data_IF_428456575624
#
_entry.id   IF_428456575624
#
_cell.length_a   1.000
_cell.length_b   1.000
_cell.length_c   1.000
_cell.angle_alpha   90.00
_cell.angle_beta   90.00
_cell.angle_gamma   90.00
#
_symmetry.space_group_name_H-M   'P 1'
#
loop_
_entity.id
_entity.type
_entity.pdbx_description
1 polymer ?
#
# COMPACT_ATOMS: atom_id res chain seq x y z
N UNK A 1 3.52 19.50 -10.89
CA UNK A 1 4.16 18.06 -11.93
C UNK A 1 4.69 17.53 -10.73
N UNK A 2 5.50 17.17 -9.79
CA UNK A 2 6.12 16.27 -9.10
C UNK A 2 4.84 15.61 -8.24
N UNK A 3 3.42 15.93 -8.00
CA UNK A 3 2.34 15.23 -7.56
C UNK A 3 1.74 14.04 -8.35
N UNK A 4 1.83 14.47 -9.69
CA UNK A 4 1.37 13.60 -11.05
C UNK A 4 2.61 12.53 -11.12
N UNK A 5 3.77 12.69 -11.17
CA UNK A 5 5.07 11.72 -11.23
C UNK A 5 5.31 11.26 -9.87
N UNK A 6 4.55 11.48 -8.58
CA UNK A 6 4.59 10.79 -7.59
C UNK A 6 3.54 9.56 -7.84
N UNK A 7 2.60 9.60 -8.23
CA UNK A 7 1.69 9.14 -8.66
C UNK A 7 1.62 8.29 -9.46
N UNK A 8 2.35 8.65 -11.24
CA UNK A 8 2.91 7.79 -12.42
C UNK A 8 3.79 6.54 -11.65
N UNK A 9 4.70 6.90 -10.69
CA UNK A 9 5.60 6.17 -10.19
C UNK A 9 5.24 4.64 -9.28
N UNK A 10 4.48 5.39 -8.95
CA UNK A 10 3.82 4.66 -7.77
C UNK A 10 2.70 3.78 -9.04
N UNK A 11 1.72 4.30 -9.87
CA UNK A 11 1.04 3.18 -10.33
C UNK A 11 2.19 2.32 -11.34
N UNK A 12 3.56 2.23 -11.68
CA UNK A 12 4.02 1.84 -12.48
C UNK A 12 4.21 0.73 -11.74
N UNK A 13 4.62 0.58 -10.38
CA UNK A 13 4.96 -0.37 -9.16
C UNK A 13 4.15 -0.99 -9.61
N UNK A 14 2.81 -0.67 -9.11
CA UNK A 14 1.53 -1.09 -8.70
C UNK A 14 1.34 -2.14 -10.08
N UNK A 15 1.48 -2.01 -11.64
CA UNK A 15 1.27 -1.93 -12.58
C UNK A 15 1.97 -3.37 -13.05
N UNK A 16 0.97 -4.83 -12.74
CA UNK A 16 1.09 -5.77 -13.32
C UNK A 16 1.94 -5.86 -14.44
N UNK A 17 2.13 -5.42 -15.63
CA UNK A 17 2.38 -5.53 -16.71
C UNK A 17 3.95 -4.62 -17.01
N UNK A 18 4.37 -4.09 -15.78
CA UNK A 18 5.23 -3.46 -16.07
C UNK A 18 7.10 -3.81 -15.68
N UNK A 19 7.46 -4.98 -15.03
CA UNK A 19 8.00 -5.88 -14.57
C UNK A 19 8.08 -7.18 -16.11
N UNK A 20 7.17 -7.27 -16.20
CA UNK A 20 6.78 -8.15 -17.85
C UNK A 20 7.42 -8.18 -18.77
N UNK A 21 7.19 -6.42 -19.17
CA UNK A 21 7.15 -5.60 -20.47
C UNK A 21 8.82 -5.47 -20.39
N UNK A 22 9.24 -5.08 -19.52
CA UNK A 22 10.86 -4.88 -19.05
C UNK A 22 11.83 -6.28 -19.39
N UNK A 23 11.20 -7.25 -18.98
CA UNK A 23 11.85 -8.58 -19.15
C UNK A 23 11.60 -9.05 -20.63
N UNK A 24 10.79 -8.48 -21.02
CA UNK A 24 10.43 -9.49 -22.39
C UNK A 24 11.28 -8.42 -23.03
N UNK A 25 11.19 -6.96 -23.28
CA UNK A 25 12.13 -5.89 -23.44
C UNK A 25 13.78 -6.76 -23.76
N UNK A 26 14.52 -6.78 -22.56
CA UNK A 26 15.74 -7.24 -21.87
C UNK A 26 15.81 -8.52 -22.90
N UNK A 27 14.79 -9.43 -22.72
CA UNK A 27 15.07 -10.75 -23.23
C UNK A 27 14.97 -10.75 -24.79
N UNK A 28 14.62 -9.52 -26.01
CA UNK A 28 14.36 -9.43 -27.13
C UNK A 28 15.77 -8.69 -27.64
N UNK A 29 16.07 -7.97 -26.95
CA UNK A 29 17.47 -7.27 -26.71
C UNK A 29 19.04 -8.48 -26.58
N UNK A 30 18.39 -9.08 -25.20
CA UNK A 30 19.57 -10.29 -25.13
C UNK A 30 19.88 -11.23 -26.82
N UNK A 31 18.07 -11.95 -27.45
CA UNK A 31 18.33 -12.74 -28.04
C UNK A 31 19.19 -12.33 -29.44
N UNK A 32 18.84 -11.13 -29.70
CA UNK A 32 19.40 -9.81 -30.70
C UNK A 32 21.00 -9.87 -30.46
N UNK A 33 21.56 -9.73 -29.23
CA UNK A 33 23.06 -9.76 -29.03
C UNK A 33 23.70 -11.20 -29.05
N UNK A 34 22.82 -12.02 -28.73
CA UNK A 34 23.87 -13.03 -28.47
C UNK A 34 23.78 -13.52 -30.26
N UNK A 35 22.95 -13.52 -31.17
CA UNK A 35 22.48 -13.42 -32.18
C UNK A 35 23.75 -13.05 -33.52
N UNK A 36 23.82 -11.94 -33.01
CA UNK A 36 25.21 -10.67 -32.95
C UNK A 36 26.48 -11.50 -32.91
N UNK A 37 26.56 -11.62 -31.86
CA UNK A 37 27.54 -12.40 -31.36
C UNK A 37 28.07 -13.83 -31.58
N UNK A 38 27.18 -14.63 -32.17
CA UNK A 38 27.42 -15.90 -32.87
C UNK A 38 27.51 -15.16 -34.68
N UNK A 39 26.96 -14.66 -34.76
CA UNK A 39 27.34 -14.59 -36.24
C UNK A 39 28.11 -13.79 -36.85
N UNK A 40 29.04 -12.70 -35.53
CA UNK A 40 30.29 -12.49 -35.72
C UNK A 40 31.38 -13.56 -35.54
N UNK A 41 31.62 -14.21 -34.38
CA UNK A 41 32.48 -14.73 -33.59
C UNK A 41 32.48 -16.46 -34.09
N UNK A 42 31.43 -16.98 -34.83
CA UNK A 42 30.74 -17.81 -34.97
C UNK A 42 30.86 -19.05 -34.10
N UNK A 43 31.25 -20.62 -34.43
CA UNK A 43 31.11 -21.60 -33.66
C UNK A 43 32.38 -22.04 -32.90
N UNK A 44 33.76 -21.54 -33.53
CA UNK A 44 35.14 -21.82 -33.31
C UNK A 44 35.42 -22.18 -31.67
N UNK A 45 34.96 -21.70 -30.75
CA UNK A 45 35.06 -21.46 -29.24
C UNK A 45 34.23 -22.90 -28.44
N UNK A 46 33.83 -23.82 -29.36
CA UNK A 46 33.23 -25.31 -29.10
C UNK A 46 34.33 -26.05 -29.40
N UNK A 47 34.53 -26.23 -30.01
CA UNK A 47 35.61 -27.26 -30.75
C UNK A 47 36.88 -27.60 -29.22
N UNK A 48 36.93 -26.93 -27.97
CA UNK A 48 37.74 -27.54 -26.82
C UNK A 48 36.82 -27.99 -25.88
N UNK A 49 35.79 -27.70 -26.01
CA UNK A 49 34.85 -28.75 -25.14
C UNK A 49 33.65 -30.21 -25.65
N UNK A 50 34.61 -31.03 -25.35
CA UNK A 50 34.30 -32.43 -25.98
C UNK A 50 32.87 -32.59 -25.61
N UNK A 51 32.12 -32.10 -24.70
CA UNK A 51 30.35 -32.57 -24.64
C UNK A 51 29.65 -31.29 -25.12
N UNK A 52 30.30 -30.54 -25.57
CA UNK A 52 29.35 -29.37 -26.34
C UNK A 52 29.17 -29.66 -27.67
N UNK A 53 28.22 -30.33 -28.20
CA UNK A 53 28.62 -30.72 -29.81
C UNK A 53 27.21 -29.77 -30.17
N UNK A 54 27.76 -28.77 -31.66
CA UNK A 54 27.27 -27.96 -32.23
C UNK A 54 26.04 -29.01 -32.60
N UNK A 55 24.58 -28.12 -32.15
CA UNK A 55 23.15 -28.15 -32.76
C UNK A 55 22.57 -28.16 -34.32
N UNK A 56 22.59 -29.42 -34.74
CA UNK A 56 22.24 -29.18 -35.83
C UNK A 56 20.65 -28.17 -36.48
N UNK A 57 20.57 -27.83 -37.55
CA UNK A 57 19.71 -26.71 -37.49
C UNK A 57 18.04 -27.51 -37.18
N UNK A 58 17.83 -28.23 -37.53
CA UNK A 58 16.16 -28.84 -37.72
C UNK A 58 16.31 -28.96 -35.85
N UNK A 59 17.52 -29.57 -35.20
CA UNK A 59 17.50 -30.09 -34.07
C UNK A 59 17.41 -28.58 -32.95
N UNK A 60 17.71 -27.68 -33.47
CA UNK A 60 18.05 -26.40 -32.83
C UNK A 60 16.42 -25.51 -33.14
N UNK A 61 16.08 -25.51 -34.06
CA UNK A 61 14.25 -25.70 -34.71
C UNK A 61 13.38 -26.20 -34.05
N UNK A 62 13.18 -27.16 -33.48
CA UNK A 62 12.42 -28.00 -32.78
C UNK A 62 13.02 -27.93 -31.65
N UNK A 63 13.97 -27.68 -30.91
CA UNK A 63 14.20 -27.43 -29.25
C UNK A 63 13.65 -26.09 -29.21
N UNK A 64 14.03 -25.16 -29.69
CA UNK A 64 13.44 -23.54 -29.78
C UNK A 64 11.74 -23.60 -29.89
N UNK A 65 10.63 -24.51 -30.76
CA UNK A 65 9.85 -24.58 -30.75
C UNK A 65 9.13 -24.98 -29.80
N UNK A 66 9.96 -26.25 -29.57
CA UNK A 66 9.13 -26.79 -28.12
C UNK A 66 9.34 -25.84 -27.08
N UNK A 67 10.18 -25.51 -26.74
CA UNK A 67 10.51 -24.57 -25.41
C UNK A 67 9.53 -23.05 -26.12
N UNK A 68 9.12 -22.61 -27.05
CA UNK A 68 8.54 -21.36 -27.40
C UNK A 68 6.77 -21.57 -26.93
N UNK A 69 6.48 -22.88 -27.67
CA UNK A 69 4.93 -23.36 -27.22
C UNK A 69 4.48 -24.03 -25.98
N UNK A 70 5.92 -24.87 -25.11
CA UNK A 70 5.35 -24.90 -23.83
C UNK A 70 5.75 -23.47 -23.09
N UNK A 71 6.80 -22.89 -22.82
CA UNK A 71 6.65 -20.84 -22.25
C UNK A 71 5.44 -20.49 -22.30
N UNK A 72 4.76 -20.29 -23.52
CA UNK A 72 3.51 -19.80 -23.99
C UNK A 72 2.29 -20.51 -23.02
N UNK A 73 2.31 -21.62 -23.11
CA UNK A 73 1.27 -22.37 -22.37
C UNK A 73 1.29 -22.49 -20.66
N UNK A 74 2.76 -22.52 -20.28
CA UNK A 74 3.14 -22.05 -18.93
C UNK A 74 2.31 -20.75 -18.69
N UNK A 75 3.02 -20.19 -19.01
CA UNK A 75 2.26 -18.22 -18.96
C UNK A 75 1.09 -18.16 -18.97
N UNK A 76 0.37 -19.05 -19.60
CA UNK A 76 -0.97 -18.91 -19.76
C UNK A 76 -1.88 -20.20 -18.32
N UNK A 77 -1.13 -20.54 -18.50
CA UNK A 77 -1.61 -21.46 -16.69
C UNK A 77 -1.50 -20.79 -15.78
N UNK A 78 -0.64 -20.02 -15.37
CA UNK A 78 0.18 -19.48 -14.05
C UNK A 78 -0.96 -17.74 -14.26
N UNK A 79 -1.19 -17.37 -15.20
CA UNK A 79 -1.94 -16.44 -15.39
C UNK A 79 -3.53 -16.88 -14.92
N UNK A 80 -3.86 -18.01 -15.25
CA UNK A 80 -5.44 -18.41 -14.96
C UNK A 80 -5.41 -18.98 -13.86
N UNK A 81 -4.50 -19.17 -12.94
CA UNK A 81 -4.43 -19.55 -11.60
C UNK A 81 -4.11 -18.48 -10.74
N UNK A 82 -3.40 -17.10 -11.32
CA UNK A 82 -3.01 -15.93 -10.71
C UNK A 82 -4.23 -15.08 -10.39
N UNK A 83 -5.71 -15.24 -11.60
CA UNK A 83 -6.43 -14.46 -11.91
C UNK A 83 -7.82 -15.31 -11.25
N UNK A 84 -7.43 -16.90 -10.54
CA UNK A 84 -8.37 -17.70 -9.94
C UNK A 84 -8.12 -17.09 -8.55
N UNK A 85 -7.15 -17.06 -8.22
CA UNK A 85 -6.87 -16.51 -6.60
C UNK A 85 -7.03 -15.32 -6.22
N UNK A 86 -6.96 -14.59 -6.85
CA UNK A 86 -7.84 -13.50 -6.72
C UNK A 86 -8.88 -13.17 -7.02
N UNK A 87 -9.71 -13.54 -7.64
CA UNK A 87 -11.32 -13.94 -7.27
C UNK A 87 -11.68 -14.45 -6.17
N UNK A 88 -10.50 -15.76 -5.91
CA UNK A 88 -11.32 -16.37 -4.57
C UNK A 88 -10.72 -14.91 -3.55
N UNK A 89 -9.53 -14.58 -3.34
CA UNK A 89 -9.08 -13.44 -2.38
C UNK A 89 -9.97 -12.26 -2.01
N UNK A 90 -10.48 -12.10 -3.51
CA UNK A 90 -11.83 -10.37 -3.28
C UNK A 90 -12.97 -11.43 -2.69
N UNK A 91 -13.28 -12.44 -2.96
CA UNK A 91 -14.52 -13.21 -2.72
C UNK A 91 -15.17 -13.66 -1.66
N UNK A 92 -13.61 -13.76 -1.00
CA UNK A 92 -13.37 -13.80 1.06
C UNK A 92 -13.31 -12.98 1.70
N UNK A 93 -12.61 -11.84 1.29
CA UNK A 93 -11.96 -11.25 1.96
C UNK A 93 -12.18 -9.25 1.62
N UNK A 94 -12.69 -9.07 0.61
CA UNK A 94 -12.83 -8.13 0.00
C UNK A 94 -12.36 -7.50 -0.92
N UNK A 95 -12.95 -6.60 -2.14
CA UNK A 95 -12.47 -6.21 -3.16
C UNK A 95 -11.09 -5.42 -3.53
N UNK A 96 -10.76 -5.01 -2.06
CA UNK A 96 -9.59 -3.57 -2.03
C UNK A 96 -8.29 -3.88 -2.12
N UNK A 97 -8.31 -5.82 -1.87
CA UNK A 97 -7.02 -6.65 -1.87
C UNK A 97 -6.49 -7.29 -2.93
N UNK A 98 -7.87 -6.74 -3.81
CA UNK A 98 -7.58 -7.21 -5.17
C UNK A 98 -5.88 -6.44 -5.57
N UNK A 99 -6.10 -5.21 -5.65
CA UNK A 99 -4.48 -4.60 -6.01
C UNK A 99 -3.41 -4.74 -5.39
N UNK A 100 -3.54 -5.22 -4.09
CA UNK A 100 -2.15 -5.95 -3.71
C UNK A 100 -1.53 -7.60 -4.13
N UNK A 101 -2.46 -7.59 -4.67
CA UNK A 101 -2.56 -9.55 -5.64
C UNK A 101 -1.81 -8.98 -6.96
N UNK A 102 -1.78 -7.97 -7.88
CA UNK A 102 -1.54 -7.47 -9.20
C UNK A 102 -0.09 -6.94 -8.44
N UNK A 103 -0.14 -6.49 -7.26
CA UNK A 103 1.11 -5.39 -7.05
C UNK A 103 2.19 -6.71 -6.78
N UNK A 104 2.19 -7.74 -6.72
CA UNK A 104 3.07 -8.69 -6.14
C UNK A 104 4.39 -9.06 -7.07
N UNK A 105 5.49 -9.19 -6.80
CA UNK A 105 6.53 -8.95 -7.53
C UNK A 105 7.06 -10.51 -8.17
N UNK A 106 6.43 -11.48 -7.26
CA UNK A 106 6.88 -12.90 -7.59
C UNK A 106 5.46 -13.25 -8.83
N UNK A 107 4.64 -12.88 -8.88
CA UNK A 107 3.39 -13.57 -9.70
C UNK A 107 4.21 -12.18 -11.39
N UNK A 108 4.77 -11.17 -10.99
CA UNK A 108 5.13 -10.51 -11.85
C UNK A 108 6.89 -10.79 -12.53
N UNK A 109 7.00 -11.43 -11.76
CA UNK A 109 8.64 -12.05 -12.42
C UNK A 109 8.62 -13.52 -12.69
N UNK A 110 7.41 -14.14 -12.39
CA UNK A 110 7.17 -15.74 -12.80
C UNK A 110 6.65 -15.13 -14.21
N UNK A 111 5.56 -14.69 -14.67
CA UNK A 111 5.00 -14.33 -15.43
C UNK A 111 6.10 -13.40 -16.65
N UNK A 112 6.82 -12.57 -16.20
CA UNK A 112 7.59 -11.85 -17.44
C UNK A 112 8.98 -12.94 -18.02
N UNK A 113 9.23 -13.76 -16.69
CA UNK A 113 10.30 -15.03 -17.20
C UNK A 113 9.21 -15.92 -18.38
N UNK A 114 8.74 -16.44 -18.10
CA UNK A 114 7.94 -17.44 -19.24
C UNK A 114 7.95 -16.35 -20.47
N UNK A 115 7.46 -15.48 -20.58
CA UNK A 115 7.19 -14.30 -21.95
C UNK A 115 8.64 -14.21 -22.34
N UNK A 116 9.24 -13.99 -21.29
CA UNK A 116 10.61 -13.52 -21.83
C UNK A 116 11.37 -14.44 -22.48
N UNK A 117 11.37 -15.63 -21.78
CA UNK A 117 12.03 -17.14 -22.47
C UNK A 117 11.12 -17.62 -23.81
N UNK A 118 10.14 -17.22 -24.02
CA UNK A 118 9.03 -17.56 -24.95
C UNK A 118 9.71 -16.55 -26.49
N UNK A 119 9.53 -15.15 -25.93
CA UNK A 119 9.95 -13.99 -27.08
C UNK A 119 11.71 -14.49 -27.21
N UNK A 120 12.38 -14.94 -26.52
CA UNK A 120 13.73 -15.33 -26.94
C UNK A 120 13.87 -15.94 -27.38
N UNK A 121 12.99 -17.38 -27.47
CA UNK A 121 13.22 -18.78 -28.20
C UNK A 121 12.64 -18.35 -29.71
N UNK A 122 11.69 -17.30 -29.68
CA UNK A 122 10.90 -17.07 -30.92
C UNK A 122 11.73 -16.17 -32.16
N UNK A 123 12.87 -15.49 -31.06
CA UNK A 123 13.39 -14.03 -31.97
C UNK A 123 14.91 -14.74 -32.71
N UNK A 124 15.34 -16.11 -31.57
CA UNK A 124 16.42 -16.73 -32.15
C UNK A 124 16.09 -17.73 -33.27
N UNK A 125 15.16 -18.58 -32.53
CA UNK A 125 14.39 -19.61 -34.16
C UNK A 125 14.08 -19.48 -35.12
N UNK A 126 13.81 -17.74 -35.45
CA UNK A 126 13.54 -16.65 -36.61
C UNK A 126 14.83 -16.31 -37.58
N UNK A 127 16.20 -16.65 -36.87
CA UNK A 127 17.24 -16.40 -37.25
C UNK A 127 18.11 -18.14 -37.55
N UNK A 128 18.06 -19.17 -37.38
CA UNK A 128 18.33 -20.24 -37.53
C UNK A 128 18.19 -20.47 -39.58
N UNK A 129 18.87 -20.77 -40.14
CA UNK A 129 18.99 -20.95 -41.44
C UNK A 129 19.41 -22.43 -42.26
N UNK A 130 18.82 -22.95 -43.00
CA UNK A 130 18.87 -24.46 -43.39
C UNK A 130 20.10 -23.90 -44.72
N UNK A 131 20.88 -24.78 -44.85
CA UNK A 131 21.54 -24.96 -46.22
C UNK A 131 20.65 -24.87 -47.05
N UNK A 132 20.73 -23.97 -48.28
CA UNK A 132 20.02 -23.46 -49.28
C UNK A 132 18.93 -22.77 -49.68
N UNK A 133 18.86 -21.81 -48.14
CA UNK A 133 17.07 -21.28 -47.71
C UNK A 133 17.17 -20.17 -48.43
N UNK A 134 18.33 -19.44 -48.70
CA UNK A 134 18.50 -18.39 -49.43
C UNK A 134 18.98 -18.01 -50.73
N UNK A 135 19.14 -19.37 -51.26
CA UNK A 135 19.61 -18.97 -53.04
C UNK A 135 20.90 -20.16 -52.44
N UNK A 136 21.31 -20.91 -53.80
CA UNK A 136 22.53 -21.88 -54.04
C UNK A 136 23.41 -21.23 -53.45
N UNK A 137 23.88 -21.36 -52.28
CA UNK A 137 25.28 -21.17 -51.57
C UNK A 137 25.28 -21.06 -50.42
N UNK A 138 24.23 -20.55 -49.77
CA UNK A 138 24.18 -19.84 -48.61
C UNK A 138 24.17 -21.01 -47.60
N UNK A 139 25.49 -21.17 -46.53
CA UNK A 139 25.79 -22.03 -45.57
C UNK A 139 24.48 -21.99 -44.26
N UNK A 140 24.08 -23.04 -43.77
CA UNK A 140 23.97 -23.48 -42.41
C UNK A 140 23.97 -22.04 -41.75
N UNK A 141 23.22 -21.42 -40.93
CA UNK A 141 23.54 -20.85 -39.62
C UNK A 141 22.95 -20.98 -38.32
N UNK A 142 23.22 -21.49 -37.48
CA UNK A 142 22.86 -21.95 -35.84
C UNK A 142 23.28 -21.17 -35.13
N UNK A 143 22.53 -20.21 -34.49
CA UNK A 143 23.46 -19.35 -33.60
C UNK A 143 23.69 -20.37 -31.62
N UNK A 144 24.53 -20.90 -32.11
CA UNK A 144 24.72 -21.98 -30.88
C UNK A 144 25.28 -21.18 -29.38
N UNK A 145 25.63 -20.05 -29.29
CA UNK A 145 25.49 -19.55 -27.88
C UNK A 145 24.29 -19.15 -27.82
N UNK A 146 23.46 -18.29 -28.76
CA UNK A 146 22.03 -18.03 -28.89
C UNK A 146 21.27 -19.87 -27.76
N UNK A 147 21.48 -20.73 -28.85
CA UNK A 147 21.14 -22.11 -28.29
C UNK A 147 20.96 -22.48 -26.52
N UNK A 148 22.42 -21.65 -26.10
CA UNK A 148 22.48 -22.09 -25.07
C UNK A 148 22.54 -22.05 -23.81
N UNK A 149 22.16 -20.37 -24.33
CA UNK A 149 21.70 -19.38 -23.18
C UNK A 149 19.51 -19.73 -23.06
N UNK A 150 19.09 -20.35 -24.37
CA UNK A 150 17.47 -20.77 -24.34
C UNK A 150 17.58 -21.44 -23.51
N UNK A 151 18.58 -22.73 -23.52
CA UNK A 151 18.48 -23.54 -22.28
C UNK A 151 18.28 -23.71 -21.44
N UNK A 152 19.73 -22.51 -20.81
CA UNK A 152 19.95 -21.88 -19.33
C UNK A 152 18.44 -20.81 -18.76
N UNK A 153 18.00 -20.10 -19.99
CA UNK A 153 16.24 -19.60 -19.69
C UNK A 153 15.47 -20.59 -19.04
N UNK A 154 15.22 -21.60 -20.18
CA UNK A 154 14.30 -22.91 -19.74
C UNK A 154 14.84 -22.97 -18.50
N UNK A 155 16.21 -23.75 -18.03
CA UNK A 155 16.18 -24.10 -16.55
C UNK A 155 15.57 -23.73 -15.49
N UNK A 156 15.89 -22.04 -15.80
CA UNK A 156 15.18 -21.06 -14.69
C UNK A 156 13.97 -21.14 -14.83
N UNK A 157 13.37 -21.16 -15.82
CA UNK A 157 11.95 -20.95 -16.36
C UNK A 157 11.56 -22.10 -15.16
N UNK A 158 11.99 -23.26 -14.89
CA UNK A 158 11.44 -24.27 -14.14
C UNK A 158 11.26 -23.92 -12.87
N UNK A 159 12.77 -23.63 -12.38
CA UNK A 159 12.68 -23.28 -10.58
C UNK A 159 11.76 -22.37 -10.82
N UNK A 160 11.70 -21.19 -11.74
CA UNK A 160 10.66 -19.97 -11.24
C UNK A 160 9.24 -21.03 -10.96
N UNK A 161 9.32 -21.78 -11.96
CA UNK A 161 7.56 -22.36 -11.95
C UNK A 161 7.23 -22.94 -10.51
N UNK A 162 8.73 -24.06 -10.01
CA UNK A 162 8.49 -24.81 -8.66
C UNK A 162 7.99 -23.57 -7.50
N UNK A 163 8.80 -22.19 -7.69
CA UNK A 163 8.75 -21.18 -6.65
C UNK A 163 7.33 -20.65 -7.34
N UNK A 164 6.11 -20.27 -8.02
CA UNK A 164 5.42 -20.01 -8.24
C UNK A 164 4.35 -21.08 -7.48
N UNK A 165 4.20 -22.42 -7.76
CA UNK A 165 3.91 -23.34 -7.24
C UNK A 165 3.49 -22.81 -5.57
N UNK A 166 4.42 -22.81 -5.05
CA UNK A 166 5.09 -22.31 -3.53
C UNK A 166 4.51 -21.32 -3.02
N UNK A 167 4.90 -19.61 -4.03
CA UNK A 167 4.57 -18.66 -3.66
C UNK A 167 2.76 -18.46 -3.82
N UNK A 168 2.08 -18.60 -4.57
CA UNK A 168 0.72 -18.24 -4.86
C UNK A 168 0.24 -18.54 -3.79
N UNK A 169 -0.11 -20.28 -3.00
CA UNK A 169 -0.60 -20.85 -2.28
C UNK A 169 -0.31 -19.81 -0.96
N UNK A 170 0.43 -19.51 -0.46
CA UNK A 170 1.31 -18.93 1.09
C UNK A 170 0.80 -17.80 0.90
N UNK A 171 0.79 -16.77 -0.10
CA UNK A 171 0.38 -15.63 -0.42
C UNK A 171 -1.26 -15.03 -0.60
N UNK A 172 -2.19 -16.43 -0.57
CA UNK A 172 -3.40 -16.49 -0.44
C UNK A 172 -3.93 -16.68 0.91
N UNK A 173 -3.03 -16.88 1.60
CA UNK A 173 -3.29 -17.38 3.34
C UNK A 173 -3.54 -16.19 3.87
N UNK A 174 -4.79 -15.70 4.45
CA UNK A 174 -5.45 -14.92 5.42
C UNK A 174 -4.32 -13.78 6.10
N UNK A 175 -3.48 -15.02 6.97
CA UNK A 175 -2.93 -14.06 8.03
C UNK A 175 -1.43 -13.78 7.10
N UNK A 176 -1.22 -13.83 6.16
CA UNK A 176 0.12 -13.33 5.18
C UNK A 176 -0.74 -12.11 4.50
N UNK A 177 -2.05 -12.12 4.40
CA UNK A 177 -2.18 -10.97 3.77
C UNK A 177 -2.62 -9.59 4.67
N UNK A 178 -2.86 -10.15 5.79
CA UNK A 178 -3.42 -9.13 7.10
C UNK A 178 -1.94 -8.81 7.84
N UNK A 179 -0.90 -9.32 7.91
CA UNK A 179 0.46 -9.34 8.06
C UNK A 179 0.89 -8.34 7.04
N UNK A 180 1.03 -8.42 5.51
CA UNK A 180 1.16 -7.61 4.85
C UNK A 180 0.81 -6.12 4.85
N UNK A 181 -0.60 -5.65 5.13
CA UNK A 181 -1.01 -5.01 5.25
C UNK A 181 -0.94 -4.45 6.80
N UNK A 182 -0.83 -4.85 7.68
CA UNK A 182 -0.39 -4.49 9.30
C UNK A 182 0.72 -3.96 8.93
N UNK A 183 2.11 -4.85 8.46
CA UNK A 183 3.22 -4.15 8.43
C UNK A 183 3.71 -2.72 7.86
N UNK A 184 2.25 -2.52 7.01
CA UNK A 184 2.67 -1.61 5.89
C UNK A 184 1.68 -0.53 6.67
N UNK A 185 0.93 -0.74 7.00
CA UNK A 185 0.47 0.21 8.33
C UNK A 185 1.19 0.83 9.66
N UNK A 186 2.42 0.24 10.02
CA UNK A 186 3.10 0.11 11.02
C UNK A 186 4.28 1.55 9.97
N UNK A 187 4.49 0.56 9.45
CA UNK A 187 5.79 1.06 7.98
C UNK A 187 5.50 2.46 8.05
N UNK A 188 4.30 2.93 7.53
CA UNK A 188 3.77 4.27 7.50
C UNK A 188 3.95 4.82 8.37
N UNK A 189 3.11 4.23 9.18
CA UNK A 189 3.33 6.13 10.50
C UNK A 189 4.71 5.56 10.95
N UNK A 190 5.46 4.93 11.00
CA UNK A 190 7.15 5.30 11.36
C UNK A 190 7.79 6.09 10.13
N UNK A 191 7.31 6.00 8.89
CA UNK A 191 7.58 7.02 7.97
C UNK A 191 6.92 8.23 7.97
N UNK A 192 5.84 8.52 9.04
CA UNK A 192 5.37 9.80 8.35
C UNK A 192 5.71 10.56 9.86
N UNK A 193 5.24 9.63 11.13
CA UNK A 193 5.52 10.30 12.90
C UNK A 193 6.84 9.92 13.21
N UNK A 194 7.56 10.70 13.95
CA UNK A 194 7.74 12.58 13.82
C UNK A 194 7.95 12.49 12.14
N UNK A 195 7.80 12.52 11.11
CA UNK A 195 8.21 13.14 9.71
C UNK A 195 7.69 14.78 9.60
N UNK A 196 8.05 15.85 10.04
CA UNK A 196 7.35 16.95 9.90
C UNK A 196 7.57 17.47 8.86
N UNK A 197 6.55 18.04 8.26
CA UNK A 197 6.62 18.55 6.59
C UNK A 197 6.73 20.66 7.24
N UNK A 198 8.11 20.79 6.98
CA UNK A 198 7.95 22.50 7.83
C UNK A 198 8.11 22.15 9.52
N UNK A 199 8.58 23.36 9.97
CA UNK A 199 8.52 23.60 11.15
C UNK A 199 7.33 23.06 12.08
N UNK A 200 7.23 22.32 13.27
CA UNK A 200 5.86 22.88 13.74
C UNK A 200 5.91 24.02 14.40
N UNK A 201 4.15 24.52 14.32
CA UNK A 201 3.91 25.55 15.35
C UNK A 201 3.23 25.20 16.64
N UNK A 202 3.58 25.67 17.61
CA UNK A 202 2.87 25.23 18.68
C UNK A 202 1.00 25.66 18.48
N UNK A 203 0.18 25.09 18.99
CA UNK A 203 -1.42 25.69 18.38
C UNK A 203 -2.06 25.96 19.73
N UNK A 204 -1.47 25.67 21.08
CA UNK A 204 -1.54 25.88 22.33
C UNK A 204 -1.71 27.42 22.69
N UNK A 205 -1.21 28.22 21.97
CA UNK A 205 -0.92 29.52 21.88
C UNK A 205 -2.69 30.21 22.30
N UNK A 206 -2.98 31.37 22.93
CA UNK A 206 -4.55 32.05 23.12
C UNK A 206 -4.56 32.33 21.97
N UNK A 207 -6.08 32.73 21.69
CA UNK A 207 -6.86 33.39 20.73
C UNK A 207 -6.30 34.81 20.22
N UNK A 208 -5.22 35.45 21.31
CA UNK A 208 -4.82 36.74 21.04
C UNK A 208 -2.88 36.20 20.48
N UNK A 209 -2.59 35.34 20.72
CA UNK A 209 -1.23 35.08 19.88
C UNK A 209 -1.30 34.07 18.50
N UNK A 210 -2.57 33.31 18.71
CA UNK A 210 -2.95 32.48 17.43
C UNK A 210 -1.73 33.26 15.98
N UNK A 211 -0.96 32.38 15.59
CA UNK A 211 -0.05 32.63 14.31
C UNK A 211 -1.30 32.79 12.85
N UNK A 212 -2.34 32.12 12.37
CA UNK A 212 -3.08 32.29 11.55
C UNK A 212 -3.52 33.48 11.68
N UNK A 213 -3.48 34.10 10.61
CA UNK A 213 -4.27 35.17 9.67
C UNK A 213 -5.92 35.33 10.47
N UNK A 214 -6.15 36.40 10.77
CA UNK A 214 -7.61 36.62 11.07
C UNK A 214 -8.38 36.72 10.18
N UNK A 215 -7.72 36.93 8.99
CA UNK A 215 -8.98 36.40 7.11
C UNK A 215 -8.81 34.99 7.04
N UNK A 216 -7.89 33.94 7.97
CA UNK A 216 -8.35 32.24 7.69
C UNK A 216 -8.83 31.97 8.93
N UNK A 217 -9.75 32.93 10.06
CA UNK A 217 -10.10 32.44 11.24
C UNK A 217 -11.49 31.74 10.85
N UNK A 218 -12.30 30.98 11.74
CA UNK A 218 -13.53 30.17 10.89
C UNK A 218 -14.57 31.80 11.54
N UNK A 219 -14.47 32.64 12.41
CA UNK A 219 -15.33 33.41 13.00
C UNK A 219 -15.33 34.48 12.10
N UNK A 220 -15.02 34.46 10.76
CA UNK A 220 -14.40 35.81 9.97
C UNK A 220 -15.03 36.60 8.91
N UNK A 221 -16.81 35.99 8.53
CA UNK A 221 -17.35 35.77 7.65
C UNK A 221 -16.52 36.95 6.30
N UNK A 222 -16.39 38.52 7.02
CA UNK A 222 -15.53 39.28 6.13
C UNK A 222 -14.81 38.90 5.58
N UNK A 223 -13.77 38.19 5.51
CA UNK A 223 -12.01 38.07 5.06
C UNK A 223 -12.37 37.12 3.88
N UNK A 224 -13.72 36.09 3.34
CA UNK A 224 -13.69 36.21 2.04
C UNK A 224 -13.05 36.27 1.07
N UNK A 225 -13.12 37.91 0.94
CA UNK A 225 -12.57 38.21 -0.63
C UNK A 225 -11.14 38.55 -0.09
N UNK A 226 -10.55 38.03 0.66
CA UNK A 226 -9.31 38.42 1.20
C UNK A 226 -8.59 37.18 0.56
N UNK A 227 -9.06 35.85 0.34
CA UNK A 227 -9.40 34.64 -0.14
C UNK A 227 -9.56 34.28 -1.42
N UNK A 228 -8.19 33.42 -2.00
CA UNK A 228 -8.72 32.97 -3.21
C UNK A 228 -8.35 31.01 -3.19
N UNK A 229 -10.05 30.60 -3.65
CA UNK A 229 -10.57 29.23 -3.49
C UNK A 229 -9.58 28.61 -5.01
N UNK A 230 -8.90 27.86 -4.69
CA UNK A 230 -8.16 26.65 -5.60
C UNK A 230 -9.09 25.49 -5.85
N UNK A 231 -9.88 25.39 -6.64
CA UNK A 231 -10.86 24.74 -6.88
C UNK A 231 -10.42 23.54 -7.74
N UNK A 232 -10.53 22.04 -7.63
CA UNK A 232 -10.93 20.69 -8.30
C UNK A 232 -11.02 21.19 -10.13
N UNK A 233 -10.54 20.80 -10.85
CA UNK A 233 -10.86 20.67 -12.26
C UNK A 233 -11.14 19.06 -12.42
N UNK A 234 -11.16 18.64 -11.67
CA UNK A 234 -11.27 16.60 -11.88
C UNK A 234 -12.25 16.11 -10.88
N UNK A 235 -13.25 15.19 -10.63
CA UNK A 235 -13.57 14.25 -10.23
C UNK A 235 -12.93 13.10 -9.47
N UNK A 236 -12.52 12.74 -8.61
CA UNK A 236 -11.92 11.38 -7.58
C UNK A 236 -11.97 11.84 -6.35
N UNK A 237 -10.58 10.28 -5.87
CA UNK A 237 -9.96 10.57 -4.73
C UNK A 237 -9.15 11.16 -5.10
N UNK A 238 -8.10 12.37 -3.77
CA UNK A 238 -7.09 12.90 -3.87
C UNK A 238 -5.83 11.76 -3.59
N UNK A 239 -5.31 11.15 -4.38
CA UNK A 239 -4.06 10.00 -3.94
C UNK A 239 -2.56 10.92 -3.74
N UNK A 240 -2.19 12.01 -3.86
CA UNK A 240 -1.35 12.76 -3.59
C UNK A 240 -1.58 14.57 -3.26
N UNK A 241 -0.82 14.83 -2.26
CA UNK A 241 -0.69 16.44 -2.17
C UNK A 241 0.58 15.99 -2.10
N UNK A 242 1.13 17.06 -3.17
CA UNK A 242 2.75 16.92 -2.92
C UNK A 242 3.05 18.44 -1.77
N UNK A 243 3.17 18.23 -0.78
CA UNK A 243 3.08 19.23 0.37
C UNK A 243 4.97 19.99 0.24
N UNK A 244 5.72 19.86 -0.70
CA UNK A 244 7.13 20.81 -0.83
C UNK A 244 6.48 21.55 -2.20
N UNK A 245 5.61 21.18 -2.96
CA UNK A 245 5.27 22.30 -4.14
C UNK A 245 4.75 23.28 -3.27
N UNK A 246 3.67 22.59 -2.02
CA UNK A 246 2.55 23.85 -1.04
C UNK A 246 3.66 24.83 -0.63
N UNK A 247 4.48 24.28 0.31
CA UNK A 247 5.34 24.95 0.89
C UNK A 247 6.19 26.15 0.26
N UNK A 248 6.80 25.78 -0.95
CA UNK A 248 7.82 26.12 -2.15
C UNK A 248 6.74 27.79 -2.38
N UNK A 249 5.38 26.91 -3.28
CA UNK A 249 4.66 28.24 -3.27
C UNK A 249 4.77 29.13 -2.28
N UNK A 250 3.90 28.53 -1.19
CA UNK A 250 3.76 29.78 -0.21
C UNK A 250 4.77 30.30 0.26
N UNK A 251 6.04 29.94 0.44
CA UNK A 251 7.34 30.46 0.49
C UNK A 251 7.64 31.98 -0.35
N UNK A 252 7.23 30.77 -1.61
CA UNK A 252 8.06 32.06 -2.87
C UNK A 252 7.28 33.35 -2.78
N UNK A 253 5.67 33.10 -2.52
CA UNK A 253 4.80 34.21 -2.59
C UNK A 253 4.11 34.85 -1.65
N UNK A 254 4.93 34.48 -0.32
CA UNK A 254 4.47 35.09 0.75
C UNK A 254 3.13 34.58 1.28
N UNK A 255 2.85 33.76 1.30
CA UNK A 255 0.96 32.74 1.43
C UNK A 255 1.35 31.78 2.33
N UNK A 256 -0.51 32.05 2.96
CA UNK A 256 -0.88 31.35 4.11
C UNK A 256 -1.98 29.84 3.24
N UNK A 257 -1.55 29.31 3.04
CA UNK A 257 -2.51 28.02 2.14
C UNK A 257 -3.62 27.27 3.58
N UNK A 258 -4.62 27.10 3.17
CA UNK A 258 -5.89 26.22 4.25
C UNK A 258 -5.90 25.26 3.57
N UNK A 259 -5.86 24.03 3.57
CA UNK A 259 -5.97 22.99 3.41
C UNK A 259 -7.46 22.30 3.66
N UNK A 260 -8.22 22.30 2.55
CA UNK A 260 -10.01 21.64 2.35
C UNK A 260 -9.60 20.28 2.79
N UNK A 261 -9.05 19.10 1.85
CA UNK A 261 -9.17 18.20 2.03
C UNK A 261 -7.67 17.37 2.37
N UNK A 262 -7.86 16.08 2.57
CA UNK A 262 -6.57 15.29 2.82
C UNK A 262 -6.10 13.77 1.60
N UNK A 263 -5.32 13.49 1.58
CA UNK A 263 -5.01 12.42 0.70
C UNK A 263 -5.84 10.92 1.05
N UNK A 264 -7.01 10.66 0.51
CA UNK A 264 -7.81 9.50 0.68
C UNK A 264 -9.74 10.58 0.40
N UNK A 265 -9.72 11.76 0.66
CA UNK A 265 -10.90 12.01 0.23
C UNK A 265 -11.56 12.15 -1.05
N UNK A 266 -12.36 12.18 -1.37
CA UNK A 266 -13.64 12.04 -2.71
C UNK A 266 -13.69 14.05 -2.76
N UNK A 267 -13.12 14.67 -3.96
CA UNK A 267 -13.60 15.67 -4.38
C UNK A 267 -14.14 15.71 -5.75
N UNK A 268 -15.23 16.49 -5.68
CA UNK A 268 -16.10 16.69 -7.45
C UNK A 268 -15.56 18.06 -8.01
N UNK A 269 -15.38 17.91 -9.43
CA UNK A 269 -15.21 18.73 -10.04
C UNK A 269 -16.03 20.00 -9.54
N UNK A 270 -15.25 21.06 -9.41
CA UNK A 270 -15.44 22.49 -8.24
C UNK A 270 -15.40 22.71 -6.99
N UNK A 271 -14.89 20.83 -6.05
CA UNK A 271 -15.21 21.58 -5.02
C UNK A 271 -13.38 22.26 -4.49
N UNK A 272 -13.14 22.99 -3.27
CA UNK A 272 -12.77 24.26 -2.95
C UNK A 272 -11.48 23.03 -2.59
N UNK A 273 -9.89 22.83 -2.96
CA UNK A 273 -9.25 21.72 -2.78
C UNK A 273 -7.86 22.60 -1.25
N UNK A 274 -8.06 23.97 -1.60
CA UNK A 274 -7.40 24.82 -0.60
C UNK A 274 -7.64 26.24 -0.74
N UNK A 275 -7.70 27.02 0.49
CA UNK A 275 -7.58 28.26 0.54
C UNK A 275 -6.40 29.54 0.36
N UNK A 276 -5.90 30.08 -0.26
CA UNK A 276 -4.79 30.82 -0.44
C UNK A 276 -5.50 32.51 -0.03
N UNK A 277 -4.24 33.12 0.90
CA UNK A 277 -4.54 34.27 1.20
C UNK A 277 -3.14 34.66 1.70
N UNK A 278 -2.25 35.88 1.17
CA UNK A 278 -3.46 37.05 1.04
C UNK A 278 -4.25 36.91 -0.53
N UNK A 279 -5.03 37.24 -1.42
CA UNK A 279 -6.01 37.03 -2.43
C UNK A 279 -4.69 37.59 -3.75
N UNK A 280 -4.29 39.08 -3.05
CA UNK A 280 -4.11 39.94 -4.53
C UNK A 280 -2.47 39.21 -4.60
N UNK A 281 -1.95 38.66 -3.83
CA UNK A 281 -0.40 38.00 -4.39
C UNK A 281 -0.74 36.49 -4.79
N UNK A 282 -1.99 36.08 -5.19
CA UNK A 282 -2.26 34.65 -5.79
C UNK A 282 -2.74 34.42 -7.03
N UNK A 283 -1.67 34.69 -8.65
CA UNK A 283 -2.32 34.97 -9.45
C UNK A 283 -2.60 33.69 -10.00
N UNK A 284 -2.81 33.55 -11.99
CA UNK A 284 -3.50 32.75 -12.49
C UNK A 284 -2.47 31.20 -12.03
N UNK A 285 -0.93 32.09 -12.09
CA UNK A 285 -0.21 31.18 -12.48
C UNK A 285 0.11 30.28 -11.03
N UNK A 286 0.07 30.76 -9.76
CA UNK A 286 -0.11 30.59 -8.55
C UNK A 286 -0.83 29.66 -8.10
N UNK A 287 -2.43 29.76 -8.72
CA UNK A 287 -3.27 29.11 -8.59
C UNK A 287 -3.26 27.87 -9.63
N UNK A 288 -2.62 27.58 -10.64
CA UNK A 288 -2.40 26.46 -11.32
C UNK A 288 -1.09 25.81 -10.93
N UNK A 289 0.03 25.82 -10.28
CA UNK A 289 0.91 25.79 -9.18
C UNK A 289 0.47 25.25 -7.91
N UNK A 290 -0.62 25.78 -7.28
CA UNK A 290 -1.11 24.63 -6.18
C UNK A 290 -2.08 23.87 -6.67
N UNK A 291 -2.62 24.12 -7.77
CA UNK A 291 -3.80 23.09 -7.70
C UNK A 291 -3.12 21.83 -8.14
N UNK A 292 -2.24 21.97 -9.05
CA UNK A 292 -1.08 20.71 -9.49
C UNK A 292 0.09 20.13 -8.65
N UNK A 293 -0.57 20.46 -7.66
CA UNK A 293 0.36 19.83 -6.18
C UNK A 293 -0.88 18.43 -5.81
N UNK A 294 -1.99 18.85 -6.25
CA UNK A 294 -2.86 17.51 -5.71
C UNK A 294 -2.89 16.58 -7.05
N UNK A 295 -2.57 14.97 -6.71
CA UNK A 295 -3.23 13.66 -8.07
C UNK A 295 -4.45 12.97 -7.87
N UNK A 296 -5.08 14.03 -8.52
CA UNK A 296 -6.68 13.14 -8.34
C UNK A 296 -6.46 11.35 -9.01
N UNK A 297 -7.22 10.83 -8.73
CA UNK A 297 -7.37 9.33 -9.22
C UNK A 297 -9.00 8.67 -8.84
N UNK A 298 -9.22 7.95 -9.76
CA UNK A 298 -10.43 6.96 -9.90
C UNK A 298 -10.86 6.04 -8.52
N UNK A 299 -9.66 5.83 -7.61
CA UNK A 299 -9.57 4.98 -6.94
C UNK A 299 -8.63 5.13 -5.45
N UNK A 300 -9.27 5.21 -4.25
CA UNK A 300 -8.43 5.42 -2.97
C UNK A 300 -6.93 4.40 -3.00
N UNK A 301 -5.98 4.81 -2.58
CA UNK A 301 -4.25 4.22 -2.43
C UNK A 301 -3.90 4.53 -1.45
N UNK A 302 -3.13 3.61 -0.87
CA UNK A 302 -2.47 3.90 0.16
C UNK A 302 -1.00 5.07 0.14
N UNK A 303 -0.91 5.05 -0.61
CA UNK A 303 0.63 5.84 -0.91
C UNK A 303 0.47 7.37 0.34
N UNK A 304 -0.87 7.93 0.34
CA UNK A 304 -0.65 9.02 1.50
C UNK A 304 -1.46 9.05 2.19
N UNK A 305 -2.43 7.60 2.50
CA UNK A 305 -3.92 7.47 3.29
C UNK A 305 -3.41 6.34 4.03
N UNK A 306 -2.95 6.40 5.48
CA UNK A 306 -3.04 5.34 6.87
C UNK A 306 -4.30 5.37 7.38
N UNK A 307 -5.58 6.15 6.80
CA UNK A 307 -6.67 5.45 7.16
C UNK A 307 -7.54 4.76 5.99
N UNK A 308 -6.36 4.24 4.53
CA UNK A 308 -6.85 3.38 3.70
C UNK A 308 -6.85 1.49 4.08
N UNK A 309 -5.42 1.88 4.63
CA UNK A 309 -4.62 0.46 5.52
C UNK A 309 -5.62 0.25 6.87
N UNK A 310 -6.13 0.96 7.47
CA UNK A 310 -7.08 0.65 8.45
C UNK A 310 -8.05 0.36 8.13
N UNK A 311 -8.73 0.57 7.31
CA UNK A 311 -10.23 0.42 6.69
C UNK A 311 -10.18 -0.69 5.32
N UNK A 312 -8.98 -1.52 5.30
CA UNK A 312 -8.77 -2.53 4.56
C UNK A 312 -8.42 -3.66 6.03
N UNK A 313 -7.83 -3.21 7.00
CA UNK A 313 -7.96 -4.66 8.05
C UNK A 313 -9.19 -4.47 8.77
N UNK A 314 -10.01 -3.16 9.04
CA UNK A 314 -11.31 -3.56 9.30
C UNK A 314 -12.44 -3.87 8.47
N UNK A 315 -11.97 -4.23 7.38
CA UNK A 315 -13.08 -4.67 6.07
C UNK A 315 -12.95 -6.40 6.37
N UNK A 316 -11.86 -6.74 6.54
CA UNK A 316 -11.79 -8.30 6.57
C UNK A 316 -12.04 -8.75 7.98
N UNK A 317 -11.69 -7.61 9.10
CA UNK A 317 -12.56 -8.33 10.54
C UNK A 317 -13.81 -8.00 10.30
N UNK A 318 -14.48 -7.09 9.95
CA UNK A 318 -15.97 -7.13 9.77
C UNK A 318 -16.91 -8.21 8.98
N UNK A 319 -15.70 -8.43 7.48
CA UNK A 319 -16.45 -9.97 7.37
C UNK A 319 -16.01 -10.87 7.70
N UNK A 320 -15.27 -11.14 8.18
CA UNK A 320 -14.71 -12.39 8.94
C UNK A 320 -16.00 -12.40 10.11
N UNK A 321 -16.29 -11.50 10.71
CA UNK A 321 -17.45 -11.72 11.87
C UNK A 321 -18.51 -11.38 11.38
N UNK A 322 -19.20 -11.48 9.76
CA UNK A 322 -20.28 -11.18 9.00
C UNK A 322 -20.85 -12.72 9.69
N UNK A 323 -22.75 -12.95 9.95
CA UNK A 323 -23.31 -13.99 9.86
C UNK A 323 -22.73 -15.46 9.09
N UNK A 324 -22.65 -14.53 7.49
CA UNK A 324 -21.67 -15.64 6.75
C UNK A 324 -20.54 -16.56 6.53
N UNK A 325 -19.78 -15.75 7.93
CA UNK A 325 -18.49 -16.31 8.11
C UNK A 325 -18.23 -17.27 8.96
N UNK A 326 -18.71 -15.99 9.94
CA UNK A 326 -18.46 -16.38 11.78
C UNK A 326 -16.87 -17.24 11.89
N UNK A 327 -16.06 -16.36 11.24
CA UNK A 327 -15.04 -16.44 11.85
C UNK A 327 -13.66 -15.14 12.86
N UNK A 328 -14.12 -15.89 14.53
CA UNK A 328 -13.60 -14.55 15.11
C UNK A 328 -12.29 -14.77 14.97
N UNK A 329 -11.33 -15.74 15.10
CA UNK A 329 -9.70 -15.82 15.00
C UNK A 329 -9.09 -14.96 14.25
N UNK A 330 -9.70 -15.10 12.35
CA UNK A 330 -9.21 -13.87 11.65
C UNK A 330 -9.59 -12.84 11.70
N UNK A 331 -10.56 -11.92 12.87
CA UNK A 331 -10.77 -11.11 13.15
C UNK A 331 -9.78 -10.37 14.15
N UNK A 332 -9.45 -11.65 15.42
CA UNK A 332 -8.80 -11.36 15.99
C UNK A 332 -7.12 -10.96 15.74
N UNK A 333 -6.61 -11.76 14.63
CA UNK A 333 -5.50 -11.33 13.71
C UNK A 333 -5.81 -9.66 13.78
N UNK A 334 -6.43 -9.29 12.54
CA UNK A 334 -6.74 -7.92 12.42
C UNK A 334 -6.36 -6.87 13.40
N UNK A 335 -7.50 -7.42 14.69
CA UNK A 335 -7.32 -6.27 15.84
C UNK A 335 -5.90 -6.13 16.50
N UNK A 336 -5.25 -7.31 16.27
CA UNK A 336 -3.67 -7.32 16.69
C UNK A 336 -2.95 -6.45 15.95
N UNK A 337 -2.87 -6.48 15.00
CA UNK A 337 -1.98 -5.58 13.89
C UNK A 337 -2.61 -4.23 14.26
N UNK A 338 -3.76 -4.10 14.18
CA UNK A 338 -4.89 -2.11 14.52
C UNK A 338 -4.33 -1.76 15.57
N UNK A 339 -3.96 -3.01 16.66
CA UNK A 339 -3.29 -2.88 17.93
C UNK A 339 -2.31 -2.05 18.40
N UNK A 340 -1.04 -2.78 17.22
CA UNK A 340 -0.12 -2.96 17.47
C UNK A 340 0.40 -1.43 16.79
N UNK A 341 -0.06 -1.20 15.35
CA UNK A 341 -0.06 -0.07 14.49
C UNK A 341 -0.66 1.39 15.58
N UNK A 342 -1.72 1.35 16.22
CA UNK A 342 -2.31 2.20 17.25
C UNK A 342 -1.45 2.23 18.62
N UNK A 343 -0.66 1.36 18.98
CA UNK A 343 0.26 1.59 20.59
C UNK A 343 1.65 1.94 20.00
N UNK A 344 2.04 1.99 18.68
CA UNK A 344 3.32 2.58 17.98
C UNK A 344 2.59 4.12 18.26
N UNK A 345 1.60 4.30 17.27
CA UNK A 345 1.34 5.73 16.86
C UNK A 345 1.01 6.62 18.32
N UNK A 346 0.39 5.97 19.32
CA UNK A 346 0.61 6.46 20.43
C UNK A 346 1.36 7.16 21.28
N UNK A 347 2.59 6.95 21.20
CA UNK A 347 3.77 7.07 21.75
C UNK A 347 4.62 7.93 21.03
N UNK A 348 3.82 8.42 19.48
CA UNK A 348 4.54 9.48 18.58
C UNK A 348 3.75 10.74 18.84
N UNK A 349 4.54 11.66 18.44
CA UNK A 349 4.28 13.05 18.07
C UNK A 349 3.53 13.29 17.35
N UNK A 350 2.07 13.58 17.15
CA UNK A 350 0.91 13.71 16.15
C UNK A 350 1.68 15.34 15.31
N UNK A 351 1.79 15.53 14.16
CA UNK A 351 2.73 16.93 13.52
C UNK A 351 1.42 18.16 14.02
N UNK A 352 1.81 19.26 14.40
CA UNK A 352 0.78 20.50 14.42
C UNK A 352 -0.04 20.51 13.31
N UNK A 353 -1.23 21.06 13.13
CA UNK A 353 -2.09 21.41 12.16
C UNK A 353 -1.24 22.60 11.17
N UNK A 354 -0.68 23.48 12.21
CA UNK A 354 -0.11 24.44 11.33
C UNK A 354 1.85 24.31 11.03
N UNK A 355 2.16 24.06 9.77
CA UNK A 355 3.05 24.10 9.36
C UNK A 355 4.03 25.61 8.64
N UNK A 356 5.46 25.66 9.50
CA UNK A 356 6.12 26.91 9.03
C UNK A 356 7.08 26.82 8.07
N UNK A 357 7.65 27.31 7.58
CA UNK A 357 8.98 27.29 6.44
C UNK A 357 10.36 27.19 7.90
N UNK A 358 11.42 27.69 6.89
CA UNK A 358 12.71 26.78 8.24
C UNK A 358 12.51 28.70 8.77
N UNK A 359 11.76 30.23 8.29
CA UNK A 359 12.19 31.16 9.00
C UNK A 359 11.04 30.94 9.75
N UNK A 360 10.55 29.98 10.10
CA UNK A 360 9.34 30.16 11.30
C UNK A 360 7.85 31.04 11.16
N UNK A 361 8.23 31.08 9.47
CA UNK A 361 6.66 31.97 9.18
C UNK A 361 5.44 30.35 8.64
N UNK A 362 4.26 30.68 9.58
CA UNK A 362 3.28 30.06 8.79
C UNK A 362 3.04 29.84 7.89
N UNK A 363 2.97 28.94 6.33
CA UNK A 363 2.93 28.59 5.18
C UNK A 363 1.40 27.54 5.08
N UNK A 364 1.19 26.77 6.15
CA UNK A 364 0.40 25.66 5.79
C UNK A 364 -0.54 25.18 7.00
N UNK A 365 -1.96 25.19 6.89
CA UNK A 365 -2.95 24.96 7.82
C UNK A 365 -3.74 23.75 7.72
N UNK A 366 -2.96 22.87 7.78
CA UNK A 366 -3.54 21.37 7.56
C UNK A 366 -4.98 20.92 8.10
N UNK A 367 -5.53 19.97 7.85
CA UNK A 367 -6.43 19.32 8.47
C UNK A 367 -5.76 18.14 9.28
N UNK A 368 -5.75 18.46 10.83
CA UNK A 368 -5.06 17.55 11.86
C UNK A 368 -6.01 16.20 11.35
N UNK A 369 -4.64 15.46 11.86
CA UNK A 369 -4.75 13.59 11.98
C UNK A 369 -4.68 13.63 13.58
N UNK A 370 -5.98 13.84 14.40
CA UNK A 370 -6.16 12.94 15.54
C UNK A 370 -5.82 11.59 15.69
N UNK A 371 -5.58 11.14 16.97
CA UNK A 371 -5.46 9.98 17.88
C UNK A 371 -6.93 9.42 17.75
N UNK A 372 -7.41 10.17 18.28
CA UNK A 372 -9.71 9.63 18.31
C UNK A 372 -10.01 9.33 17.09
N UNK A 373 -9.84 10.13 15.96
CA UNK A 373 -9.94 9.49 14.65
C UNK A 373 -9.77 8.29 14.38
N UNK A 374 -8.27 8.23 14.27
CA UNK A 374 -8.09 6.62 13.86
C UNK A 374 -8.35 5.44 14.66
N UNK A 375 -8.49 5.69 15.98
CA UNK A 375 -9.20 5.29 17.40
C UNK A 375 -10.59 4.61 16.74
N UNK A 376 -11.18 5.58 16.19
CA UNK A 376 -12.66 5.44 16.12
C UNK A 376 -12.76 4.74 14.64
N UNK A 377 -12.23 4.91 13.48
CA UNK A 377 -11.56 4.22 12.57
C UNK A 377 -10.93 3.08 12.17
N UNK A 378 -10.99 2.77 13.63
CA UNK A 378 -9.87 1.06 13.77
C UNK A 378 -11.27 0.43 14.79
N UNK A 379 -11.61 1.04 16.10
CA UNK A 379 -12.28 -0.30 16.81
C UNK A 379 -13.64 0.55 16.96
N UNK A 380 -14.13 1.74 16.71
CA UNK A 380 -15.35 2.54 16.26
C UNK A 380 -16.62 1.30 15.33
N UNK A 381 -15.39 1.49 13.94
CA UNK A 381 -16.45 0.74 13.31
C UNK A 381 -16.23 -0.99 13.02
N UNK A 382 -15.35 -1.43 14.39
CA UNK A 382 -15.37 -2.76 14.63
C UNK A 382 -16.18 -3.33 15.69
N UNK A 383 -16.67 -2.00 16.68
CA UNK A 383 -17.04 -2.36 18.00
C UNK A 383 -18.73 -3.36 17.29
N UNK A 384 -19.14 -2.56 16.22
CA UNK A 384 -21.00 -3.16 16.29
C UNK A 384 -20.55 -4.95 15.97
N UNK A 385 -19.44 -5.15 15.48
CA UNK A 385 -18.88 -6.58 15.12
C UNK A 385 -18.61 -7.23 15.76
N UNK A 386 -17.78 -6.90 16.69
CA UNK A 386 -17.03 -7.79 17.58
C UNK A 386 -17.95 -7.38 19.18
N UNK A 387 -19.08 -6.79 19.16
CA UNK A 387 -19.58 -6.58 20.38
C UNK A 387 -20.87 -8.03 20.35
N UNK A 388 -21.14 -8.66 19.06
CA UNK A 388 -21.76 -9.22 19.32
C UNK A 388 -21.06 -10.98 19.46
N UNK A 389 -20.07 -10.92 19.46
CA UNK A 389 -19.38 -12.17 19.16
C UNK A 389 -18.81 -12.20 20.67
N UNK A 390 -18.15 -13.45 21.99
CA UNK A 390 -17.28 -13.35 22.91
C UNK A 390 -16.20 -13.55 22.40
N UNK A 391 -15.39 -14.26 21.97
CA UNK A 391 -14.20 -14.24 21.39
C UNK A 391 -13.47 -12.98 21.03
N UNK A 392 -13.65 -12.35 20.10
CA UNK A 392 -13.57 -11.50 19.20
C UNK A 392 -13.97 -10.41 20.35
N UNK A 393 -15.04 -9.74 20.97
CA UNK A 393 -15.32 -9.20 22.12
C UNK A 393 -14.24 -8.77 22.93
N UNK A 394 -13.67 -10.01 23.40
CA UNK A 394 -12.50 -10.44 24.30
C UNK A 394 -11.52 -9.75 24.01
N UNK A 395 -11.45 -10.15 23.10
CA UNK A 395 -9.64 -9.43 21.84
C UNK A 395 -10.02 -7.81 21.69
N UNK A 396 -10.54 -7.65 21.05
CA UNK A 396 -10.94 -6.22 20.94
C UNK A 396 -10.67 -5.54 21.97
N UNK A 397 -11.50 -5.69 23.61
CA UNK A 397 -10.78 -5.00 24.88
C UNK A 397 -9.41 -5.37 25.11
N UNK A 398 -8.58 -6.41 24.74
CA UNK A 398 -7.26 -6.77 25.15
C UNK A 398 -6.78 -5.59 24.37
N UNK A 399 -7.06 -5.37 22.85
CA UNK A 399 -6.12 -4.76 21.89
C UNK A 399 -6.36 -3.20 22.44
N UNK A 400 -7.77 -3.08 22.82
CA UNK A 400 -7.54 -1.35 23.40
C UNK A 400 -6.58 -1.53 24.96
N UNK A 401 -6.28 -2.69 25.73
CA UNK A 401 -5.68 -2.43 26.60
C UNK A 401 -4.24 -2.22 26.27
N UNK A 402 -4.16 -3.25 25.22
CA UNK A 402 -2.57 -3.27 24.37
C UNK A 402 -2.00 -1.71 24.03
N UNK A 403 -2.93 -0.92 23.40
CA UNK A 403 -2.87 0.45 23.35
C UNK A 403 -2.75 1.22 24.25
N UNK A 404 -3.46 1.59 25.20
CA UNK A 404 -3.59 1.64 26.47
C UNK A 404 -2.00 1.57 27.76
N UNK A 405 -1.45 0.92 27.38
CA UNK A 405 -0.15 0.29 28.11
C UNK A 405 0.82 0.90 27.78
N UNK A 406 0.93 1.96 26.22
CA UNK A 406 1.59 3.09 25.24
C UNK A 406 1.36 4.17 25.95
N UNK A 407 0.49 4.17 26.61
CA UNK A 407 -0.44 5.61 26.73
C UNK A 407 -0.32 6.44 27.76
N UNK A 408 0.43 7.37 27.61
CA UNK A 408 0.74 8.39 29.45
C UNK A 408 0.11 9.23 29.60
N UNK A 409 -0.56 10.21 28.13
CA UNK A 409 -1.67 11.68 27.61
C UNK A 409 -2.81 11.48 28.16
N UNK A 410 -2.90 12.00 29.08
CA UNK A 410 -4.61 11.98 29.72
C UNK A 410 -5.45 12.05 28.38
N UNK A 411 -5.67 12.72 27.65
CA UNK A 411 -6.35 13.13 26.86
C UNK A 411 -6.56 12.19 25.73
N UNK A 412 -5.58 11.39 25.22
CA UNK A 412 -5.53 9.82 24.39
C UNK A 412 -6.00 8.73 25.42
N UNK A 413 -5.64 8.73 26.63
CA UNK A 413 -6.33 7.38 27.86
C UNK A 413 -7.80 7.71 27.68
N UNK A 414 -8.50 9.49 27.88
CA UNK A 414 -10.09 9.44 27.79
C UNK A 414 -10.61 9.08 26.52
N UNK A 415 -9.79 9.10 25.37
CA UNK A 415 -10.42 7.87 23.97
C UNK A 415 -10.79 7.05 24.23
N UNK A 416 -9.63 6.40 24.51
CA UNK A 416 -9.45 4.96 24.35
C UNK A 416 -10.52 4.50 25.65
N UNK A 417 -11.10 5.43 27.11
CA UNK A 417 -11.83 4.73 27.83
C UNK A 417 -13.29 5.11 27.17
N UNK A 418 -13.53 6.18 26.04
CA UNK A 418 -14.65 6.45 25.81
C UNK A 418 -14.87 5.27 24.65
N UNK A 419 -13.99 4.60 23.78
CA UNK A 419 -13.98 3.61 23.17
C UNK A 419 -14.11 2.22 23.97
N UNK A 420 -14.17 1.92 24.72
CA UNK A 420 -14.26 0.95 25.92
C UNK A 420 -15.76 0.92 26.47
N UNK A 421 -16.00 2.45 26.72
CA UNK A 421 -18.15 2.52 27.18
C UNK A 421 -18.71 2.19 25.97
N UNK A 422 -18.39 2.58 24.69
CA UNK A 422 -19.43 2.21 24.34
C UNK A 422 -19.36 1.10 23.87
N UNK A 423 -18.34 -0.18 23.87
CA UNK A 423 -18.58 -0.90 23.00
C UNK A 423 -18.93 -2.45 24.38
N UNK A 424 -18.70 -1.54 25.55
CA UNK A 424 -19.55 -2.45 27.17
C UNK A 424 -21.19 -2.42 26.80
N UNK A 425 -21.40 -1.25 26.28
CA UNK A 425 -23.15 -0.98 25.68
C UNK A 425 -23.26 -1.61 25.05
N UNK A 426 -22.80 -1.50 23.73
CA UNK A 426 -23.14 -2.67 22.54
C UNK A 426 -22.99 -4.41 22.91
N UNK A 427 -21.59 -4.46 23.75
CA UNK A 427 -21.09 -5.99 24.32
C UNK A 427 -23.05 -6.18 25.29
N UNK A 428 -23.57 -5.52 25.80
CA UNK A 428 -24.53 -5.64 26.97
C UNK A 428 -25.68 -6.00 26.07
N UNK A 429 -26.38 -5.52 25.38
CA UNK A 429 -27.14 -5.51 24.32
C UNK A 429 -27.11 -6.73 23.30
N UNK A 430 -25.79 -7.04 22.60
CA UNK A 430 -25.78 -8.36 22.05
C UNK A 430 -25.89 -9.40 22.74
N UNK A 431 -24.80 -10.18 23.43
CA UNK A 431 -24.80 -10.95 24.14
C UNK A 431 -25.58 -11.02 25.35
N UNK A 432 -25.39 -12.70 25.96
CA UNK A 432 -26.74 -13.23 26.88
C UNK A 432 -25.80 -13.78 27.75
N UNK A 433 -25.89 -14.41 28.87
CA UNK A 433 -25.82 -15.36 29.44
C UNK A 433 -24.19 -15.20 30.34
N UNK A 434 -23.16 -16.49 30.14
CA UNK A 434 -22.06 -16.29 30.43
C UNK A 434 -21.19 -15.30 29.16
N UNK A 435 -21.58 -15.51 28.08
CA UNK A 435 -20.72 -14.79 26.88
C UNK A 435 -20.55 -13.18 27.57
N UNK A 436 -22.05 -12.55 27.90
CA UNK A 436 -22.12 -10.96 28.01
C UNK A 436 -21.32 -11.07 29.41
N UNK A 437 -21.39 -12.09 30.85
CA UNK A 437 -20.46 -11.50 31.32
C UNK A 437 -18.78 -11.64 31.42
N UNK A 438 -18.49 -12.87 30.29
CA UNK A 438 -17.16 -12.32 30.19
C UNK A 438 -16.72 -11.15 29.42
N UNK A 439 -17.31 -10.78 28.46
CA UNK A 439 -16.89 -9.25 27.79
C UNK A 439 -16.89 -8.67 28.82
N UNK A 440 -18.03 -7.99 29.41
CA UNK A 440 -18.60 -6.54 30.72
C UNK A 440 -17.75 -7.03 31.70
N UNK A 441 -16.92 -7.94 32.08
CA UNK A 441 -16.24 -8.35 33.22
C UNK A 441 -15.04 -7.45 32.83
N UNK A 442 -14.42 -7.99 31.78
CA UNK A 442 -13.74 -7.76 30.91
C UNK A 442 -13.51 -5.92 30.54
N UNK A 443 -14.26 -5.60 30.23
CA UNK A 443 -14.32 -3.96 30.07
C UNK A 443 -14.17 -3.21 31.06
N UNK A 444 -14.38 -3.92 32.22
CA UNK A 444 -15.14 -3.39 33.68
C UNK A 444 -13.56 -3.36 34.50
N UNK A 445 -12.67 -4.08 33.87
CA UNK A 445 -11.60 -4.21 34.29
C UNK A 445 -10.31 -3.41 33.69
N UNK A 446 -10.55 -3.18 32.22
CA UNK A 446 -9.93 -2.45 31.33
C UNK A 446 -10.26 -0.51 31.97
N UNK A 447 -12.06 0.00 32.36
CA UNK A 447 -12.57 1.27 32.62
C UNK A 447 -11.23 1.40 34.27
N UNK A 448 -11.08 0.42 34.93
CA UNK A 448 -10.46 0.46 36.06
C UNK A 448 -8.48 0.68 36.18
N UNK A 449 -8.23 0.03 34.93
CA UNK A 449 -6.95 -0.45 34.50
C UNK A 449 -6.79 1.40 33.53
N UNK A 450 -7.62 2.19 33.23
CA UNK A 450 -8.01 3.59 32.83
C UNK A 450 -7.67 4.66 33.61
N UNK A 451 -8.50 4.16 34.82
CA UNK A 451 -8.39 5.46 35.93
C UNK A 451 -7.55 4.99 36.68
N UNK A 452 -6.95 4.85 37.13
CA UNK A 452 -5.48 3.66 38.00
C UNK A 452 -4.43 3.33 37.20
N UNK A 453 -3.37 4.55 37.55
CA UNK A 453 -2.05 3.97 36.63
C UNK A 453 -1.32 2.84 37.74
N UNK A 454 -1.54 2.87 38.71
CA UNK A 454 -1.12 1.46 40.03
C UNK A 454 -1.54 0.31 39.47
N UNK A 455 -3.38 0.28 39.09
CA UNK A 455 -3.54 -0.78 39.25
C UNK A 455 -3.66 -1.34 37.67
N UNK A 456 -3.54 -0.39 36.36
CA UNK A 456 -2.62 -0.96 35.13
C UNK A 456 -1.62 -1.35 35.40
N UNK A 457 -0.11 -1.17 35.86
CA UNK A 457 1.06 -1.80 36.67
C UNK A 457 0.90 -2.93 37.02
N UNK A 458 -0.18 -3.12 37.67
CA UNK A 458 -0.34 -4.34 38.37
C UNK A 458 -0.90 -5.37 37.38
N UNK A 459 -1.57 -4.86 36.51
CA UNK A 459 -2.47 -6.10 36.00
C UNK A 459 -1.37 -6.34 34.38
N UNK A 460 -0.43 -5.43 34.17
CA UNK A 460 0.89 -5.61 33.37
C UNK A 460 1.74 -6.60 33.92
N UNK A 461 2.49 -6.49 35.09
CA UNK A 461 3.19 -7.32 36.33
C UNK A 461 2.85 -8.88 36.36
N UNK A 462 1.49 -9.13 36.45
CA UNK A 462 0.96 -10.55 36.90
C UNK A 462 -0.03 -11.20 35.97
N UNK A 463 -0.05 -12.55 36.03
CA UNK A 463 -0.62 -13.37 35.04
C UNK A 463 -2.18 -13.38 34.85
N UNK A 464 -2.52 -12.29 34.81
CA UNK A 464 -3.79 -11.71 34.82
C UNK A 464 -3.61 -10.87 33.71
N UNK A 465 -2.41 -11.45 32.98
CA UNK A 465 -1.97 -10.10 32.05
C UNK A 465 -2.94 -10.11 30.58
N UNK A 466 -3.27 -8.76 30.44
CA UNK A 466 -4.15 -8.48 29.47
C UNK A 466 -3.80 -9.11 27.84
N UNK A 467 -2.70 -9.03 27.31
CA UNK A 467 -2.08 -9.18 26.02
C UNK A 467 -1.36 -10.41 25.80
N UNK A 468 -1.15 -11.28 26.82
CA UNK A 468 0.01 -12.66 26.76
C UNK A 468 -0.69 -13.29 26.60
N UNK A 469 -2.16 -14.19 27.55
CA UNK A 469 -2.14 -15.07 27.36
C UNK A 469 -3.11 -15.70 26.07
N UNK A 470 -2.21 -16.48 25.26
CA UNK A 470 -2.78 -16.85 24.05
C UNK A 470 -4.23 -18.26 23.86
#
# INVERSE_FOLDING_TARGET
MRARFLKFSANLRESYWFVPSLMAAGAMLLASLMVYVDSHFGSGWMDGLPWLYAARPDGARSLLSAVGGSMIGVAGTTFSVTIAAVVYASGQYGPRLLSNFMADKGNQVTLGTFIATFLYSMLVLRTIRSPGENGAGAEAFVPQLALGVAVLLVLGSVAVLIYFIHHVPQRIHINSVIEEVGERLIREIDNRFPVFIGAPLDDQAGEDESPVPSALRDDDVAAHEARVAIRSKDTGYIQVVDDGTLLATAQDLDLVLRLQYQPGDFAHRGSVLLEAWPAEKCDEHAIARLRGAFAMGSRRTPLQDLRFLIDELVEIAARALSPGVNDPFTANSCLDWLAAALADLVRRELPSRLRADEEGALRVIARPMSFALLTDRAFGALAQYASADMIAGRRFLNAVGDVALSCEAPSRLAVLRAQVLDFKALAEANLKGANRRSVCDRADDLLRALDDPAFRRHLRDGNTWLGGTA
#
